data_IF_267527554775
#
_entry.id   IF_267527554775
#
_cell.length_a   1.000
_cell.length_b   1.000
_cell.length_c   1.000
_cell.angle_alpha   90.00
_cell.angle_beta   90.00
_cell.angle_gamma   90.00
#
_symmetry.space_group_name_H-M   'P 1'
#
loop_
_entity.id
_entity.type
_entity.pdbx_description
1 polymer ?
#
# COMPACT_ATOMS: atom_id res chain seq x y z
N UNK A 1 -16.45 -14.07 -12.52
CA UNK A 1 -16.09 -14.28 -10.96
C UNK A 1 -17.37 -14.02 -10.51
N UNK A 2 -17.79 -15.95 -10.19
CA UNK A 2 -19.24 -16.53 -9.85
C UNK A 2 -19.18 -16.17 -7.93
N UNK A 3 -19.33 -15.39 -7.63
CA UNK A 3 -19.99 -15.64 -6.46
C UNK A 3 -21.18 -16.02 -6.22
N UNK A 4 -21.36 -17.48 -6.79
CA UNK A 4 -22.69 -18.55 -6.21
C UNK A 4 -22.34 -18.68 -4.80
N UNK A 5 -23.69 -18.18 -4.17
CA UNK A 5 -24.02 -18.11 -3.36
C UNK A 5 -23.87 -19.49 -2.44
N UNK A 6 -23.49 -20.17 -2.40
CA UNK A 6 -23.15 -21.85 -1.86
C UNK A 6 -24.53 -22.35 -0.59
N UNK A 7 -25.17 -21.34 -0.44
CA UNK A 7 -26.48 -21.38 0.11
C UNK A 7 -27.55 -21.63 -0.56
N UNK A 8 -27.77 -22.94 -0.56
CA UNK A 8 -28.88 -23.64 -1.42
C UNK A 8 -30.28 -22.26 -1.25
N UNK A 9 -31.03 -22.20 -2.23
CA UNK A 9 -32.36 -21.08 -2.29
C UNK A 9 -33.31 -21.49 -1.75
N UNK A 10 -33.42 -22.71 -1.37
CA UNK A 10 -34.52 -23.82 -1.11
C UNK A 10 -34.50 -23.65 0.48
N UNK A 11 -33.21 -23.40 1.32
CA UNK A 11 -33.08 -23.44 2.64
C UNK A 11 -33.28 -21.96 3.58
N UNK A 12 -33.86 -22.29 4.59
CA UNK A 12 -34.50 -21.21 5.34
C UNK A 12 -33.09 -19.98 6.00
N UNK A 13 -33.21 -19.09 5.47
CA UNK A 13 -32.21 -18.38 6.08
C UNK A 13 -32.11 -18.10 7.59
N UNK A 14 -33.08 -17.98 8.04
CA UNK A 14 -33.95 -17.89 9.71
C UNK A 14 -34.06 -19.00 10.40
N UNK A 15 -33.61 -19.37 11.22
CA UNK A 15 -33.98 -20.35 11.93
C UNK A 15 -34.31 -20.22 13.77
N UNK A 16 -35.25 -19.98 14.06
CA UNK A 16 -35.74 -19.45 15.51
C UNK A 16 -35.05 -20.50 16.79
N UNK A 17 -34.79 -21.65 15.99
CA UNK A 17 -34.42 -22.38 17.34
C UNK A 17 -32.92 -22.49 17.81
N UNK A 18 -32.62 -22.09 16.86
CA UNK A 18 -30.76 -22.29 16.35
C UNK A 18 -30.04 -21.34 17.46
N UNK A 19 -29.04 -21.82 18.02
CA UNK A 19 -28.07 -21.03 18.89
C UNK A 19 -27.19 -20.20 18.40
N UNK A 20 -27.28 -20.45 17.39
CA UNK A 20 -26.07 -19.64 16.07
C UNK A 20 -27.15 -18.03 16.13
N UNK A 21 -27.58 -17.29 16.75
CA UNK A 21 -28.31 -15.91 16.58
C UNK A 21 -29.44 -16.14 16.05
N UNK A 22 -30.55 -17.30 15.59
CA UNK A 22 -31.00 -17.45 14.95
C UNK A 22 -31.06 -17.73 13.54
N UNK A 23 -29.62 -17.80 13.07
CA UNK A 23 -29.87 -17.90 11.59
C UNK A 23 -29.40 -19.52 11.53
N UNK A 24 -29.76 -19.94 10.22
CA UNK A 24 -29.86 -21.38 9.74
C UNK A 24 -28.57 -21.66 9.69
N UNK A 25 -27.79 -22.64 10.05
CA UNK A 25 -26.72 -23.12 9.91
C UNK A 25 -26.41 -25.13 9.95
N UNK A 26 -25.54 -25.18 9.53
CA UNK A 26 -25.31 -26.41 9.06
C UNK A 26 -24.49 -27.14 9.91
N UNK A 27 -24.54 -28.46 10.84
CA UNK A 27 -24.30 -28.62 11.83
C UNK A 27 -24.30 -30.39 11.75
N UNK A 28 -23.31 -30.84 12.57
CA UNK A 28 -23.22 -32.44 12.50
C UNK A 28 -24.02 -33.12 13.63
N UNK A 29 -23.82 -34.14 13.67
CA UNK A 29 -24.90 -35.20 14.57
C UNK A 29 -24.54 -34.58 15.80
N UNK A 30 -23.15 -34.02 16.43
CA UNK A 30 -22.92 -34.02 17.79
C UNK A 30 -23.63 -31.93 18.38
N UNK A 31 -24.39 -31.89 16.90
CA UNK A 31 -25.07 -30.50 17.19
C UNK A 31 -23.66 -29.09 16.68
N UNK A 32 -22.41 -29.49 16.80
CA UNK A 32 -21.97 -28.62 16.11
C UNK A 32 -21.44 -28.33 15.06
N UNK A 33 -20.96 -26.93 14.85
CA UNK A 33 -21.01 -26.65 13.13
C UNK A 33 -20.27 -27.15 12.29
N UNK A 34 -20.34 -27.39 11.23
CA UNK A 34 -19.66 -28.16 10.55
C UNK A 34 -18.81 -27.18 10.04
N UNK A 35 -17.18 -26.91 10.46
CA UNK A 35 -17.06 -26.01 9.56
C UNK A 35 -16.16 -25.76 8.32
N UNK A 36 -16.29 -26.70 7.37
CA UNK A 36 -16.14 -26.96 6.62
C UNK A 36 -17.46 -26.70 5.37
N UNK A 37 -18.64 -26.70 6.22
CA UNK A 37 -19.81 -26.34 5.26
C UNK A 37 -19.91 -25.22 4.98
N UNK A 38 -20.72 -24.43 4.21
CA UNK A 38 -21.21 -23.27 3.76
C UNK A 38 -21.90 -22.23 4.81
N UNK A 39 -21.43 -21.48 4.85
CA UNK A 39 -21.93 -20.63 6.29
C UNK A 39 -22.93 -19.54 5.45
N UNK A 40 -23.88 -19.36 6.15
CA UNK A 40 -25.43 -18.13 5.78
C UNK A 40 -24.55 -16.83 5.89
N UNK A 41 -25.02 -16.15 4.57
CA UNK A 41 -24.50 -15.59 4.12
C UNK A 41 -25.25 -13.83 4.87
N UNK A 42 -26.04 -14.09 5.51
CA UNK A 42 -26.96 -13.21 6.05
C UNK A 42 -26.35 -12.81 7.38
N UNK A 43 -25.98 -14.19 7.89
CA UNK A 43 -25.50 -14.26 9.72
C UNK A 43 -24.01 -13.82 9.42
N UNK A 44 -23.16 -14.16 8.32
CA UNK A 44 -21.81 -13.28 7.95
C UNK A 44 -21.72 -11.79 7.96
N UNK A 45 -23.24 -10.90 7.06
CA UNK A 45 -23.25 -9.91 7.12
C UNK A 45 -23.50 -9.23 8.43
N UNK A 46 -24.59 -10.10 9.12
CA UNK A 46 -25.57 -9.10 10.53
C UNK A 46 -24.87 -9.32 11.95
N UNK A 47 -24.03 -10.72 11.27
CA UNK A 47 -23.14 -10.75 12.91
C UNK A 47 -21.95 -10.08 12.47
N UNK A 48 -20.86 -9.84 11.55
CA UNK A 48 -19.88 -9.07 11.38
C UNK A 48 -19.85 -7.83 12.20
N UNK A 49 -19.43 -6.87 12.42
CA UNK A 49 -19.29 -5.37 12.34
C UNK A 49 -18.08 -5.07 12.15
N UNK A 50 -17.62 -4.64 10.98
CA UNK A 50 -16.49 -4.28 10.47
C UNK A 50 -15.96 -2.53 9.51
N UNK A 51 -15.24 -2.13 10.57
CA UNK A 51 -15.29 -0.92 10.34
C UNK A 51 -13.52 -0.19 9.84
N UNK A 52 -13.63 0.46 8.86
CA UNK A 52 -12.21 1.18 8.80
C UNK A 52 -12.70 2.56 8.28
N UNK A 53 -11.40 2.98 8.91
CA UNK A 53 -11.42 4.79 8.44
C UNK A 53 -10.07 5.01 7.75
N UNK A 54 -9.79 5.32 6.81
CA UNK A 54 -8.89 6.33 6.44
C UNK A 54 -8.57 7.26 5.58
N UNK A 55 -7.72 7.97 5.94
CA UNK A 55 -7.33 9.33 6.22
C UNK A 55 -5.71 9.86 4.81
N UNK A 56 -6.11 10.21 3.92
CA UNK A 56 -4.91 10.55 2.90
C UNK A 56 -5.14 12.17 2.94
N UNK A 57 -3.46 12.19 2.77
CA UNK A 57 -3.01 13.49 2.62
C UNK A 57 -1.88 13.60 1.85
N UNK A 58 -2.26 14.19 0.46
CA UNK A 58 -1.23 14.27 -1.06
C UNK A 58 -0.71 15.63 -1.19
N UNK A 59 0.46 16.05 -1.20
CA UNK A 59 1.24 17.36 -1.39
C UNK A 59 2.16 17.28 -2.37
N UNK A 60 2.27 17.69 -3.78
CA UNK A 60 3.48 18.31 -4.38
C UNK A 60 3.83 19.90 -4.16
N UNK A 61 5.23 20.23 -4.69
CA UNK A 61 5.61 21.28 -4.99
C UNK A 61 6.44 21.51 -5.78
N UNK A 62 6.76 21.86 -7.12
CA UNK A 62 7.17 22.36 -8.00
C UNK A 62 7.86 23.63 -8.07
N UNK A 63 9.36 23.25 -8.01
CA UNK A 63 9.90 25.01 -8.86
C UNK A 63 10.62 24.98 -10.08
N UNK A 64 9.92 25.74 -11.11
CA UNK A 64 11.12 25.60 -12.31
C UNK A 64 11.74 27.47 -11.88
N UNK A 65 12.87 27.30 -12.39
CA UNK A 65 13.73 28.57 -12.71
C UNK A 65 14.26 28.66 -13.74
N UNK A 66 13.94 29.26 -14.50
CA UNK A 66 15.01 29.77 -16.24
C UNK A 66 16.09 30.87 -15.61
N UNK A 67 17.37 30.97 -15.68
CA UNK A 67 17.93 31.87 -14.21
C UNK A 67 18.47 33.05 -15.40
N UNK A 68 17.73 33.92 -15.01
CA UNK A 68 18.00 35.08 -15.62
C UNK A 68 19.39 35.89 -16.59
N UNK A 69 20.25 35.47 -15.70
CA UNK A 69 21.82 35.90 -16.05
C UNK A 69 22.16 34.70 -16.97
N UNK A 70 21.87 33.76 -16.88
CA UNK A 70 22.10 32.40 -18.18
C UNK A 70 20.78 31.84 -18.43
N UNK A 71 19.82 31.94 -19.46
CA UNK A 71 18.74 32.14 -20.00
C UNK A 71 18.99 30.60 -20.52
N UNK A 72 20.10 29.91 -21.02
CA UNK A 72 20.27 28.48 -21.21
C UNK A 72 20.14 27.56 -20.37
N UNK A 73 20.15 28.00 -19.06
CA UNK A 73 19.79 27.01 -18.03
C UNK A 73 19.00 26.95 -17.19
N UNK A 74 18.18 25.99 -16.90
CA UNK A 74 16.63 26.22 -16.34
C UNK A 74 17.28 25.07 -14.93
N UNK A 75 16.43 25.29 -13.86
CA UNK A 75 16.67 24.53 -12.70
C UNK A 75 15.31 24.38 -12.45
N UNK A 76 15.30 22.78 -11.84
CA UNK A 76 13.82 22.54 -11.61
C UNK A 76 14.17 21.48 -10.41
N UNK A 77 13.30 22.00 -9.52
CA UNK A 77 12.75 21.13 -7.86
C UNK A 77 11.50 20.63 -7.63
N UNK A 78 11.52 19.54 -7.30
CA UNK A 78 9.91 19.06 -6.94
C UNK A 78 9.95 18.13 -5.98
N UNK A 79 9.15 18.58 -4.77
CA UNK A 79 9.00 17.83 -3.33
C UNK A 79 7.59 17.65 -3.75
N UNK A 80 7.74 16.18 -3.04
CA UNK A 80 6.05 15.42 -2.90
C UNK A 80 6.37 14.77 -1.37
N UNK A 81 5.06 14.91 -0.95
CA UNK A 81 4.69 14.22 0.45
C UNK A 81 3.18 13.05 0.26
N UNK A 82 3.31 11.90 0.45
CA UNK A 82 1.88 11.43 0.53
C UNK A 82 1.82 10.40 1.77
N UNK A 83 0.79 11.10 2.74
CA UNK A 83 0.67 10.59 4.23
C UNK A 83 -0.44 10.34 4.14
N UNK A 84 -0.68 8.84 4.47
CA UNK A 84 -1.92 7.84 4.79
C UNK A 84 -1.88 7.23 6.49
N UNK A 85 -2.89 7.31 7.05
CA UNK A 85 -3.15 7.14 8.10
C UNK A 85 -5.06 5.76 8.16
N UNK A 86 -3.98 4.87 8.14
CA UNK A 86 -5.40 3.82 8.26
C UNK A 86 -5.90 3.20 9.78
N UNK A 87 -7.29 3.31 10.40
CA UNK A 87 -7.26 2.84 11.09
C UNK A 87 -8.73 1.65 11.17
N UNK A 88 -8.86 0.76 11.83
CA UNK A 88 -10.52 -0.11 11.62
C UNK A 88 -10.22 -1.25 12.74
N UNK A 89 -11.71 -1.51 12.98
CA UNK A 89 -12.36 -2.36 14.40
C UNK A 89 -12.90 -3.42 13.31
N UNK A 90 -12.96 -4.80 14.02
CA UNK A 90 -13.83 -6.08 13.51
C UNK A 90 -13.75 -6.70 14.69
N UNK A 91 -15.67 -6.72 14.73
CA UNK A 91 -15.99 -7.39 15.72
C UNK A 91 -17.27 -8.70 15.41
N UNK A 92 -16.76 -9.53 15.24
CA UNK A 92 -17.93 -11.47 15.01
C UNK A 92 -17.96 -11.72 15.98
N UNK A 93 -19.99 -11.37 16.46
CA UNK A 93 -20.69 -11.96 17.60
C UNK A 93 -20.11 -13.39 18.09
N UNK A 94 -19.98 -13.51 19.35
CA UNK A 94 -20.32 -15.03 19.90
C UNK A 94 -21.04 -16.08 19.33
N UNK A 95 -22.19 -15.80 18.93
CA UNK A 95 -23.31 -16.30 18.20
C UNK A 95 -23.13 -16.58 16.67
N UNK A 96 -21.90 -16.13 16.15
CA UNK A 96 -21.85 -16.00 14.57
C UNK A 96 -21.47 -17.43 14.44
N UNK A 97 -21.98 -18.39 13.83
CA UNK A 97 -21.59 -19.71 13.06
C UNK A 97 -20.05 -19.68 13.02
N UNK A 98 -19.32 -18.77 12.53
CA UNK A 98 -18.00 -18.60 11.87
C UNK A 98 -17.28 -19.06 13.34
N UNK A 99 -17.45 -18.08 14.32
CA UNK A 99 -16.37 -18.04 15.50
C UNK A 99 -17.56 -18.42 17.09
N UNK A 100 -18.65 -18.79 16.21
CA UNK A 100 -18.63 -19.86 17.86
C UNK A 100 -18.00 -20.59 18.40
N UNK A 101 -17.43 -21.61 18.47
CA UNK A 101 -16.13 -22.39 18.54
C UNK A 101 -15.55 -21.69 19.27
N UNK A 102 -14.89 -20.30 19.46
CA UNK A 102 -14.06 -19.88 20.07
C UNK A 102 -14.50 -18.48 20.26
N UNK A 103 -15.98 -18.04 20.69
CA UNK A 103 -16.51 -17.40 21.49
C UNK A 103 -16.79 -16.14 20.84
N UNK A 104 -16.71 -15.76 19.83
CA UNK A 104 -16.23 -14.31 18.97
C UNK A 104 -15.04 -14.05 18.62
N UNK A 105 -15.20 -12.80 18.10
CA UNK A 105 -13.79 -12.03 17.76
C UNK A 105 -13.97 -10.65 18.02
N UNK A 106 -12.80 -10.35 17.98
CA UNK A 106 -12.46 -8.97 18.28
C UNK A 106 -11.02 -8.58 17.85
N UNK A 107 -11.22 -7.26 17.00
CA UNK A 107 -9.41 -7.21 16.53
C UNK A 107 -9.70 -5.39 16.30
N UNK A 108 -8.20 -4.78 16.59
CA UNK A 108 -8.28 -3.56 15.64
C UNK A 108 -6.82 -3.66 15.33
N UNK A 109 -6.92 -2.40 14.36
CA UNK A 109 -5.68 -1.87 13.60
C UNK A 109 -5.43 -0.61 13.26
N UNK A 110 -4.43 -0.67 13.36
CA UNK A 110 -3.83 0.83 12.87
C UNK A 110 -2.56 0.66 11.68
N UNK A 111 -2.59 1.73 11.00
CA UNK A 111 -1.59 1.52 9.91
C UNK A 111 -0.76 2.97 9.35
N UNK A 112 0.24 3.65 9.29
CA UNK A 112 0.76 4.86 8.92
C UNK A 112 1.73 4.76 7.93
N UNK A 113 1.69 5.45 6.49
CA UNK A 113 2.32 4.86 5.45
C UNK A 113 2.87 6.77 5.14
N UNK A 114 3.82 7.23 5.26
CA UNK A 114 4.53 8.62 4.89
C UNK A 114 5.72 8.04 3.64
N UNK A 115 5.11 8.20 2.85
CA UNK A 115 6.13 8.77 1.16
C UNK A 115 6.77 10.09 1.04
N UNK A 116 7.95 10.36 0.80
CA UNK A 116 8.23 11.56 0.59
C UNK A 116 9.17 11.62 -0.79
N UNK A 117 9.56 12.20 -1.43
CA UNK A 117 10.01 12.60 -2.85
C UNK A 117 10.59 13.79 -2.68
N UNK A 118 11.92 13.91 -3.25
CA UNK A 118 12.55 15.14 -3.47
C UNK A 118 13.03 14.83 -4.95
N UNK A 119 13.07 15.64 -5.72
CA UNK A 119 13.72 15.61 -7.46
C UNK A 119 14.30 17.00 -7.86
N UNK A 120 15.62 16.94 -7.68
CA UNK A 120 16.05 18.17 -8.45
C UNK A 120 17.20 18.04 -9.85
N UNK A 121 17.00 18.49 -10.74
CA UNK A 121 17.68 18.66 -11.95
C UNK A 121 17.86 20.50 -12.03
N UNK A 122 18.87 20.65 -13.12
CA UNK A 122 19.40 21.08 -13.72
C UNK A 122 19.49 21.18 -15.39
N UNK A 123 19.09 21.60 -16.29
CA UNK A 123 18.57 21.46 -18.00
C UNK A 123 19.07 22.38 -18.72
N UNK A 124 20.71 22.57 -19.10
CA UNK A 124 21.25 23.57 -20.27
C UNK A 124 20.73 23.23 -21.87
N UNK A 125 19.80 23.74 -22.23
CA UNK A 125 19.30 23.71 -23.68
C UNK A 125 19.81 24.99 -24.52
N UNK A 126 20.73 24.50 -25.69
CA UNK A 126 21.24 25.64 -26.60
C UNK A 126 20.82 25.23 -28.13
N UNK A 127 20.75 26.29 -28.90
CA UNK A 127 21.03 26.02 -30.34
C UNK A 127 22.00 26.49 -30.88
N UNK A 128 22.34 26.16 -31.89
CA UNK A 128 23.46 26.26 -32.18
C UNK A 128 23.62 26.89 -33.56
N UNK A 129 24.00 28.17 -33.80
CA UNK A 129 23.60 28.28 -35.80
C UNK A 129 24.78 27.68 -36.67
N UNK A 130 25.71 26.89 -35.86
CA UNK A 130 26.64 26.47 -36.41
C UNK A 130 26.15 24.58 -36.98
N UNK A 131 25.93 24.22 -37.84
CA UNK A 131 25.03 23.14 -38.21
C UNK A 131 23.40 22.77 -38.30
N UNK A 132 23.01 24.02 -38.03
CA UNK A 132 21.74 24.00 -37.68
C UNK A 132 21.55 23.32 -36.33
N UNK A 133 22.20 22.70 -35.36
CA UNK A 133 22.09 22.01 -34.41
C UNK A 133 21.55 22.65 -32.52
N UNK A 134 20.77 21.44 -32.30
CA UNK A 134 20.31 22.03 -30.92
C UNK A 134 21.11 20.65 -29.83
N UNK A 135 21.52 21.30 -28.64
CA UNK A 135 22.43 20.42 -27.61
C UNK A 135 21.26 21.12 -26.39
N UNK A 136 20.44 19.59 -25.98
CA UNK A 136 19.87 19.59 -24.82
C UNK A 136 20.91 18.69 -23.32
N UNK A 137 21.50 19.25 -22.59
CA UNK A 137 21.93 18.42 -21.27
C UNK A 137 21.26 18.61 -20.15
N UNK A 138 20.78 17.59 -19.94
CA UNK A 138 20.00 17.53 -18.09
C UNK A 138 20.61 16.67 -17.40
N UNK A 139 20.92 17.09 -15.97
CA UNK A 139 21.42 16.16 -14.65
C UNK A 139 20.67 16.64 -13.70
N UNK A 140 20.94 15.65 -12.95
CA UNK A 140 20.05 15.27 -11.67
C UNK A 140 19.95 14.41 -10.42
N UNK A 141 19.61 14.52 -9.68
CA UNK A 141 19.59 14.44 -8.20
C UNK A 141 17.56 13.48 -7.81
N UNK A 142 17.83 12.26 -7.83
CA UNK A 142 16.14 12.02 -7.11
C UNK A 142 16.45 11.47 -5.61
N UNK A 143 15.57 11.42 -4.65
CA UNK A 143 15.54 11.11 -3.47
C UNK A 143 14.34 10.50 -3.13
N UNK A 144 14.11 9.42 -2.59
CA UNK A 144 13.01 9.01 -1.92
C UNK A 144 12.76 8.19 -1.17
N UNK A 145 11.58 8.58 -0.03
CA UNK A 145 11.84 7.71 1.52
C UNK A 145 10.11 7.08 1.29
N UNK A 146 10.44 5.74 2.13
CA UNK A 146 9.33 5.08 2.10
C UNK A 146 9.15 4.72 3.75
N UNK A 147 8.13 5.06 4.70
CA UNK A 147 8.13 4.18 5.84
C UNK A 147 6.79 4.10 5.46
N UNK A 148 6.74 2.91 6.73
CA UNK A 148 5.01 2.41 6.90
C UNK A 148 5.40 1.70 8.37
N UNK A 149 4.43 1.79 8.86
CA UNK A 149 3.98 1.47 10.28
C UNK A 149 2.72 1.04 10.74
N UNK A 150 2.13 -0.13 10.83
CA UNK A 150 1.42 -0.72 11.29
C UNK A 150 1.51 -1.59 12.92
N UNK A 151 0.39 -1.41 13.84
CA UNK A 151 -0.04 -2.23 14.76
C UNK A 151 -1.58 -3.04 14.71
N UNK A 152 -1.85 -3.71 15.50
CA UNK A 152 -2.94 -4.56 15.23
C UNK A 152 -3.24 -5.75 16.66
N UNK A 153 -4.21 -5.57 16.81
CA UNK A 153 -4.74 -7.11 18.23
C UNK A 153 -5.97 -7.89 17.79
N UNK A 154 -5.87 -8.73 17.45
CA UNK A 154 -7.06 -9.42 17.80
C UNK A 154 -7.46 -10.69 19.02
N UNK A 155 -8.95 -10.87 19.36
CA UNK A 155 -8.36 -11.62 20.31
C UNK A 155 -9.55 -12.60 20.22
N UNK A 156 -9.87 -13.57 21.35
CA UNK A 156 -11.38 -14.79 20.72
C UNK A 156 -12.00 -14.14 22.35
N UNK A 157 -13.32 -13.74 22.04
CA UNK A 157 -13.82 -12.74 23.23
C UNK A 157 -14.17 -13.77 24.50
N UNK A 158 -14.80 -14.62 24.14
CA UNK A 158 -14.34 -15.88 25.45
C UNK A 158 -13.92 -17.05 26.06
N UNK A 159 -12.98 -16.72 25.18
CA UNK A 159 -11.63 -17.95 25.23
C UNK A 159 -10.25 -17.00 26.24
N UNK A 160 -10.33 -17.51 27.24
CA UNK A 160 -8.93 -17.20 28.03
C UNK A 160 -8.11 -18.15 28.47
N UNK A 161 -6.60 -17.58 28.68
CA UNK A 161 -5.74 -18.79 28.63
C UNK A 161 -5.91 -19.07 30.14
N UNK A 162 -4.56 -19.41 30.75
CA UNK A 162 -4.66 -20.35 32.03
C UNK A 162 -4.45 -18.53 33.07
N UNK A 163 -3.75 -17.58 32.42
CA UNK A 163 -4.48 -16.34 33.51
C UNK A 163 -4.90 -15.28 33.25
N UNK A 164 -5.83 -15.93 32.91
CA UNK A 164 -7.39 -15.28 32.65
C UNK A 164 -7.34 -14.02 31.77
N UNK A 165 -6.92 -14.03 31.02
CA UNK A 165 -6.31 -13.03 29.55
C UNK A 165 -6.83 -13.64 28.26
N UNK A 166 -7.43 -12.95 27.48
CA UNK A 166 -8.49 -13.04 26.52
C UNK A 166 -7.06 -13.83 25.26
N UNK A 167 -7.70 -15.15 24.75
CA UNK A 167 -6.75 -15.74 23.86
C UNK A 167 -6.22 -14.68 22.58
N UNK A 168 -5.19 -14.92 22.50
CA UNK A 168 -4.62 -13.83 21.39
C UNK A 168 -4.80 -14.75 20.39
N UNK A 169 -5.07 -13.96 19.04
CA UNK A 169 -5.17 -14.81 17.53
C UNK A 169 -4.35 -14.31 16.61
N UNK A 170 -4.41 -12.60 16.58
CA UNK A 170 -3.44 -12.60 16.12
C UNK A 170 -3.03 -10.95 16.77
N UNK A 171 -1.32 -10.54 16.86
CA UNK A 171 -0.84 -9.73 16.59
C UNK A 171 0.16 -9.25 15.79
N UNK A 172 -0.16 -7.74 15.12
CA UNK A 172 0.78 -7.77 14.16
C UNK A 172 1.34 -5.84 14.76
N UNK A 173 3.04 -6.09 14.71
CA UNK A 173 3.55 -4.83 15.35
C UNK A 173 4.58 -5.06 14.17
N UNK A 174 4.65 -3.90 13.24
CA UNK A 174 5.92 -4.30 12.48
C UNK A 174 6.01 -2.53 11.68
N UNK A 175 7.38 -2.41 11.45
CA UNK A 175 7.71 -0.80 10.91
C UNK A 175 8.61 -1.11 9.60
N UNK A 176 8.76 -0.69 8.86
CA UNK A 176 9.54 -0.94 7.34
C UNK A 176 9.84 0.45 7.15
N UNK A 177 10.71 0.54 6.61
CA UNK A 177 11.64 2.19 6.26
C UNK A 177 12.63 1.74 5.12
N UNK A 178 13.06 2.73 3.67
CA UNK A 178 14.05 2.46 2.77
C UNK A 178 13.81 3.55 2.45
N UNK A 179 15.05 3.58 1.58
CA UNK A 179 15.39 4.75 0.53
C UNK A 179 15.86 4.60 -0.44
N UNK A 180 15.43 5.25 -1.58
CA UNK A 180 15.95 5.24 -3.34
C UNK A 180 16.33 6.40 -3.46
N UNK A 181 17.84 6.38 -3.57
CA UNK A 181 18.92 7.50 -4.22
C UNK A 181 19.01 7.28 -5.58
N UNK A 182 18.94 8.28 -6.61
CA UNK A 182 19.44 8.38 -8.25
C UNK A 182 19.94 9.45 -8.45
N UNK A 183 21.08 9.55 -9.08
CA UNK A 183 21.83 10.54 -9.87
C UNK A 183 21.75 10.15 -11.39
N UNK A 184 21.09 11.24 -12.07
CA UNK A 184 20.83 10.86 -13.55
C UNK A 184 21.39 11.87 -14.83
N UNK A 185 21.40 11.50 -15.28
CA UNK A 185 21.91 12.43 -17.06
C UNK A 185 21.63 12.07 -18.37
N UNK A 186 20.96 13.13 -18.61
CA UNK A 186 20.87 12.66 -20.14
C UNK A 186 20.98 14.15 -21.28
N UNK A 187 21.74 13.66 -22.63
CA UNK A 187 21.80 14.36 -23.31
C UNK A 187 21.54 14.05 -24.28
N UNK A 188 20.76 14.97 -25.16
CA UNK A 188 19.86 15.14 -26.89
C UNK A 188 20.96 15.90 -27.66
N UNK A 189 21.34 15.32 -28.84
CA UNK A 189 22.07 16.28 -29.92
C UNK A 189 21.69 16.22 -31.05
N UNK A 190 20.79 16.97 -31.31
CA UNK A 190 20.04 17.12 -32.86
C UNK A 190 21.14 18.01 -34.30
N UNK A 191 21.01 17.51 -35.21
CA UNK A 191 21.68 18.45 -36.23
C UNK A 191 20.97 18.02 -37.37
N UNK A 192 20.52 19.05 -37.98
CA UNK A 192 19.98 19.96 -38.87
C UNK A 192 18.33 18.71 -39.39
N UNK A 193 17.73 18.80 -37.84
CA UNK A 193 16.55 17.38 -37.92
C UNK A 193 16.79 16.38 -38.45
N UNK A 194 18.24 15.62 -38.78
CA UNK A 194 17.79 14.58 -39.50
C UNK A 194 19.12 14.09 -38.83
N UNK A 195 19.64 14.47 -37.88
CA UNK A 195 20.65 12.96 -37.19
C UNK A 195 20.29 13.25 -35.31
N UNK A 196 19.84 12.47 -34.75
CA UNK A 196 18.84 12.71 -33.33
C UNK A 196 20.44 11.50 -32.38
N UNK A 197 21.07 12.17 -31.61
CA UNK A 197 21.82 11.32 -30.82
C UNK A 197 21.33 12.10 -29.11
N UNK A 198 20.30 10.40 -28.91
CA UNK A 198 19.98 10.11 -27.59
C UNK A 198 21.07 9.58 -26.36
N UNK A 199 21.50 10.22 -25.22
CA UNK A 199 22.48 8.87 -24.40
C UNK A 199 21.62 9.08 -23.04
N UNK A 200 21.50 8.38 -22.43
CA UNK A 200 20.88 8.39 -21.01
C UNK A 200 21.85 7.59 -19.74
N UNK A 201 22.60 8.04 -18.61
CA UNK A 201 23.00 7.69 -17.89
C UNK A 201 22.29 7.90 -16.69
N UNK A 202 22.06 6.74 -15.68
CA UNK A 202 21.53 6.91 -14.34
C UNK A 202 21.94 5.68 -13.76
N UNK A 203 22.11 5.99 -12.26
CA UNK A 203 22.82 5.17 -11.11
C UNK A 203 21.53 5.16 -9.98
N UNK A 204 21.27 4.42 -9.61
CA UNK A 204 20.03 4.10 -8.76
C UNK A 204 20.62 3.39 -7.60
N UNK A 205 20.79 4.25 -6.18
CA UNK A 205 20.89 3.23 -4.75
C UNK A 205 19.93 2.63 -4.40
N UNK A 206 19.70 1.72 -3.65
CA UNK A 206 18.47 1.18 -2.51
C UNK A 206 18.87 0.67 -1.32
N UNK A 207 18.65 1.62 -0.43
CA UNK A 207 18.56 0.85 0.87
C UNK A 207 18.29 -0.85 1.21
N UNK A 208 17.41 -1.53 0.12
CA UNK A 208 16.90 -2.65 0.06
C UNK A 208 18.09 -3.54 -0.05
N UNK A 209 19.12 -3.38 -0.16
CA UNK A 209 19.98 -4.12 -0.67
C UNK A 209 21.20 -4.19 0.11
N UNK A 210 22.34 -5.30 -0.04
CA UNK A 210 23.32 -5.13 0.81
C UNK A 210 24.32 -3.93 0.83
N UNK A 211 25.36 -3.43 0.95
CA UNK A 211 26.06 -2.52 1.25
C UNK A 211 27.06 -2.62 -0.23
N UNK A 212 27.45 -3.70 -0.65
CA UNK A 212 28.07 -3.90 -1.87
C UNK A 212 27.72 -3.98 -2.93
N UNK A 213 26.63 -4.17 -3.54
CA UNK A 213 25.48 -4.38 -4.17
C UNK A 213 24.41 -3.18 -4.13
N UNK A 214 24.45 -2.13 -3.30
CA UNK A 214 23.10 -0.99 -3.51
C UNK A 214 22.97 -0.50 -4.60
N UNK A 215 23.94 -0.43 -5.14
CA UNK A 215 23.94 0.75 -6.20
C UNK A 215 24.08 -0.23 -7.55
N UNK A 216 23.21 0.05 -8.99
CA UNK A 216 23.00 -0.54 -9.97
C UNK A 216 23.13 0.99 -11.32
N UNK A 217 24.27 0.53 -12.10
CA UNK A 217 24.30 1.81 -13.32
C UNK A 217 23.36 1.39 -15.00
N UNK A 218 22.24 2.16 -15.37
CA UNK A 218 21.39 2.16 -16.18
C UNK A 218 22.12 2.86 -17.26
N UNK A 219 22.98 2.66 -18.74
CA UNK A 219 22.88 3.13 -19.63
C UNK A 219 22.25 3.02 -20.61
N UNK A 220 22.11 3.99 -21.45
CA UNK A 220 20.46 4.00 -22.25
C UNK A 220 21.24 4.94 -23.47
#
# INVERSE_FOLDING_TARGET
>A
PLFRSAHYPSQSVYDKDSPYGGYFTWTGDDDNVIQVATKNPVSMLEMTHDESKVRNFIGNAQLDYKLHFFPDLRLNMNVGIDYSKGEGIKYISEFAPSDYMYGGYDSNWNQKIRNSSFDFYAQYAKDFNFLDSNFDLMGGYSWQHYWRAGDGVGHRITKFDAYGDPVLVTQNNYETEHYIVSFFGRMNYNVKDRYLLTFTLRNDGSSRFHKDNRWALFPS
#
